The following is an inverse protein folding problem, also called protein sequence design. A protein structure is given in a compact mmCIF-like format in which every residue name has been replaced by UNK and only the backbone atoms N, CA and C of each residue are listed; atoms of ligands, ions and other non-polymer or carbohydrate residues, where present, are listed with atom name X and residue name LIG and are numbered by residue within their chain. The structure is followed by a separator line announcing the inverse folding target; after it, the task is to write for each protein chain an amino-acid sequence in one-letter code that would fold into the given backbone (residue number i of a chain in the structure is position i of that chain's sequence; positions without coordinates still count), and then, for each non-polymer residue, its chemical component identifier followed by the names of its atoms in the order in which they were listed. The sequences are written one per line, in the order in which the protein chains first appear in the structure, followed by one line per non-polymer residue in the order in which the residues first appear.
data_IF_901043065572
#
_entry.id   IF_901043065572
#
_cell.length_a   1.000
_cell.length_b   1.000
_cell.length_c   1.000
_cell.angle_alpha   90.00
_cell.angle_beta   90.00
_cell.angle_gamma   90.00
#
_symmetry.space_group_name_H-M   'P 1'
#
loop_
_entity.id
_entity.type
_entity.pdbx_description
1 polymer ?
#
# COMPACT_ATOMS: atom_id res chain seq x y z
N UNK A 1 4.89 -50.79 11.01
CA UNK A 1 5.45 -50.11 9.85
C UNK A 1 5.72 -49.29 10.19
N UNK A 2 6.84 -48.70 9.63
CA UNK A 2 7.87 -47.37 10.25
C UNK A 2 8.08 -46.75 9.03
N UNK A 3 6.63 -46.16 8.29
CA UNK A 3 7.15 -45.16 7.52
C UNK A 3 8.39 -43.92 8.40
N UNK A 4 9.17 -44.17 7.78
CA UNK A 4 10.35 -43.16 8.28
C UNK A 4 10.47 -42.05 7.64
N UNK A 5 9.92 -40.78 7.74
CA UNK A 5 10.03 -39.59 7.28
C UNK A 5 11.14 -39.15 6.47
N UNK A 6 11.06 -39.68 5.38
CA UNK A 6 12.17 -39.25 4.31
C UNK A 6 12.12 -38.13 3.97
N UNK A 7 12.49 -36.87 4.90
CA UNK A 7 13.04 -35.66 4.36
C UNK A 7 13.27 -35.67 2.85
N UNK A 8 12.72 -34.72 1.89
CA UNK A 8 13.24 -34.37 0.59
C UNK A 8 14.62 -34.01 0.77
N UNK A 9 15.69 -34.94 -0.14
CA UNK A 9 17.05 -34.40 -0.58
C UNK A 9 17.09 -33.65 -1.38
N UNK A 10 17.24 -32.59 -1.01
CA UNK A 10 17.12 -31.00 -1.77
C UNK A 10 18.96 -30.90 -2.26
N UNK A 11 18.48 -31.03 -3.92
CA UNK A 11 19.91 -31.04 -4.08
C UNK A 11 20.76 -29.78 -4.59
N UNK A 12 21.91 -29.95 -4.04
CA UNK A 12 22.98 -28.92 -3.81
C UNK A 12 23.02 -27.75 -5.38
N UNK A 13 22.64 -26.41 -5.31
CA UNK A 13 22.73 -26.23 -6.37
C UNK A 13 24.07 -25.55 -7.28
N UNK A 14 23.69 -25.68 -8.74
CA UNK A 14 24.94 -25.34 -9.27
C UNK A 14 25.31 -24.12 -9.11
N UNK A 15 26.77 -23.73 -8.51
CA UNK A 15 27.30 -22.35 -8.24
C UNK A 15 27.60 -21.83 -9.48
N UNK A 16 26.55 -20.93 -9.97
CA UNK A 16 26.36 -19.68 -11.71
C UNK A 16 26.93 -18.73 -11.44
N UNK A 17 26.69 -18.44 -10.31
CA UNK A 17 27.44 -16.72 -9.68
C UNK A 17 26.04 -15.91 -10.07
N UNK A 18 24.93 -16.74 -10.36
CA UNK A 18 23.60 -15.71 -10.92
C UNK A 18 22.84 -15.37 -9.39
N UNK A 19 22.64 -16.52 -8.54
CA UNK A 19 21.81 -16.00 -7.05
C UNK A 19 22.41 -14.44 -6.44
N UNK A 20 24.19 -14.76 -6.17
CA UNK A 20 24.47 -12.90 -5.77
C UNK A 20 24.25 -12.15 -6.78
N UNK A 21 24.31 -12.33 -8.25
CA UNK A 21 23.74 -10.82 -9.27
C UNK A 21 22.23 -10.55 -8.81
N UNK A 22 21.50 -11.49 -8.61
CA UNK A 22 20.22 -11.30 -8.96
C UNK A 22 19.87 -10.51 -7.30
N UNK A 23 20.62 -11.27 -6.24
CA UNK A 23 20.58 -10.50 -4.69
C UNK A 23 20.68 -9.20 -4.73
N UNK A 24 22.00 -8.45 -5.90
CA UNK A 24 22.28 -7.58 -5.96
C UNK A 24 21.37 -6.13 -6.86
N UNK A 25 21.04 -6.58 -7.61
CA UNK A 25 19.79 -6.37 -8.30
C UNK A 25 18.88 -5.97 -7.55
N UNK A 26 18.15 -6.94 -6.69
CA UNK A 26 16.87 -6.77 -5.84
C UNK A 26 17.19 -5.89 -4.41
N UNK A 27 18.49 -5.67 -4.35
CA UNK A 27 18.76 -4.79 -3.79
C UNK A 27 18.67 -3.29 -3.89
N UNK A 28 18.68 -2.77 -5.30
CA UNK A 28 18.82 -2.07 -5.75
C UNK A 28 17.19 -1.27 -6.50
N UNK A 29 15.91 -2.80 -6.01
CA UNK A 29 15.07 -2.19 -5.86
C UNK A 29 14.47 -1.93 -4.40
N UNK A 30 15.37 -2.54 -3.40
CA UNK A 30 14.94 -1.92 -2.14
C UNK A 30 15.22 -0.66 -2.06
N UNK A 31 16.23 -0.18 -2.24
CA UNK A 31 17.05 1.12 -2.21
C UNK A 31 16.42 2.14 -2.98
N UNK A 32 15.64 2.09 -4.19
CA UNK A 32 14.87 3.01 -4.70
C UNK A 32 13.12 2.72 -4.17
N UNK A 33 12.73 1.62 -3.74
CA UNK A 33 11.82 2.10 -2.91
C UNK A 33 12.30 2.82 -1.96
N UNK A 34 12.60 2.53 -0.84
CA UNK A 34 13.04 3.26 0.08
C UNK A 34 13.28 4.35 -0.08
N UNK A 35 14.02 4.96 -0.71
CA UNK A 35 14.11 6.22 -1.62
C UNK A 35 12.81 7.21 -1.74
N UNK A 36 12.11 6.23 -2.75
CA UNK A 36 10.67 7.06 -3.19
C UNK A 36 9.91 7.31 -2.24
N UNK A 37 10.08 6.25 -0.80
CA UNK A 37 9.65 6.21 0.80
C UNK A 37 9.74 7.08 1.31
N UNK A 38 10.93 8.39 1.19
CA UNK A 38 12.09 8.44 2.45
C UNK A 38 11.97 10.00 2.20
N UNK A 39 10.89 10.84 1.40
CA UNK A 39 10.69 12.07 0.85
C UNK A 39 9.58 12.62 0.96
N UNK A 40 9.12 13.77 0.91
CA UNK A 40 7.81 14.42 0.98
C UNK A 40 8.16 15.46 -0.18
N UNK A 41 9.39 15.18 -1.40
CA UNK A 41 9.16 16.86 -2.23
C UNK A 41 8.26 15.92 -3.50
N UNK A 42 7.56 16.71 -3.94
CA UNK A 42 6.76 16.58 -5.08
C UNK A 42 7.08 16.46 -6.37
N UNK A 43 8.45 17.36 -6.54
CA UNK A 43 9.42 17.53 -7.83
C UNK A 43 10.35 16.40 -7.94
N UNK A 44 10.57 15.29 -7.05
CA UNK A 44 11.20 14.67 -6.75
C UNK A 44 11.19 13.15 -8.35
N UNK A 45 12.44 12.78 -8.49
CA UNK A 45 12.23 11.61 -9.55
C UNK A 45 13.01 10.59 -8.74
N UNK A 46 13.09 9.30 -9.23
CA UNK A 46 13.80 8.15 -8.88
C UNK A 46 14.17 7.44 -10.11
N UNK A 47 15.31 7.14 -10.32
CA UNK A 47 15.55 6.25 -11.19
C UNK A 47 16.33 4.78 -10.87
N UNK A 48 15.50 3.57 -11.84
CA UNK A 48 16.53 2.67 -11.13
C UNK A 48 17.67 2.22 -12.60
N UNK A 49 18.69 1.59 -12.72
CA UNK A 49 18.94 1.44 -13.56
C UNK A 49 19.19 2.94 -14.56
N UNK A 50 19.57 3.60 -13.88
CA UNK A 50 19.49 5.05 -15.21
C UNK A 50 20.77 5.97 -15.13
N UNK A 51 21.29 6.85 -14.60
CA UNK A 51 22.14 7.45 -14.23
C UNK A 51 22.87 7.19 -13.12
N UNK A 52 22.97 6.16 -12.44
CA UNK A 52 23.53 4.64 -11.90
C UNK A 52 22.81 3.63 -11.35
N UNK A 53 23.15 2.93 -10.54
CA UNK A 53 22.01 1.80 -10.16
C UNK A 53 20.80 2.43 -9.56
N UNK A 54 21.15 3.73 -8.26
CA UNK A 54 19.58 4.41 -7.94
C UNK A 54 20.27 5.46 -8.67
N UNK A 55 19.24 6.46 -9.24
CA UNK A 55 19.16 8.13 -9.16
C UNK A 55 18.26 8.43 -8.62
N UNK A 56 18.19 10.16 -8.06
CA UNK A 56 17.29 11.01 -7.53
C UNK A 56 17.86 11.90 -8.24
N UNK A 57 16.90 12.98 -8.88
CA UNK A 57 16.45 14.22 -9.49
C UNK A 57 15.78 14.99 -8.76
N UNK A 58 16.00 16.01 -8.19
CA UNK A 58 15.06 17.19 -7.29
C UNK A 58 15.11 18.41 -8.50
N UNK A 59 14.22 18.71 -9.22
CA UNK A 59 14.34 20.08 -9.59
C UNK A 59 13.46 21.30 -8.31
N UNK A 60 14.33 22.02 -8.69
CA UNK A 60 14.53 23.11 -7.29
C UNK A 60 13.40 24.71 -8.10
N UNK A 61 13.10 25.42 -7.24
CA UNK A 61 12.13 26.71 -7.71
C UNK A 61 12.83 27.61 -8.47
N UNK A 62 13.86 27.60 -8.52
CA UNK A 62 15.01 28.43 -9.85
C UNK A 62 15.57 27.58 -10.68
N UNK A 63 14.79 26.63 -11.01
CA UNK A 63 14.66 25.64 -12.54
C UNK A 63 16.08 24.97 -12.66
N UNK A 64 16.86 24.81 -11.39
CA UNK A 64 18.07 24.20 -11.58
C UNK A 64 17.87 22.62 -10.79
N UNK A 65 18.79 21.50 -11.31
CA UNK A 65 18.30 20.50 -10.96
C UNK A 65 19.57 19.82 -9.85
N UNK A 66 18.87 19.07 -8.99
CA UNK A 66 20.25 18.65 -7.80
C UNK A 66 20.22 17.08 -7.94
N UNK A 67 21.08 16.63 -8.17
CA UNK A 67 21.46 15.05 -8.45
C UNK A 67 21.79 14.17 -7.45
N UNK A 68 21.50 13.17 -6.80
CA UNK A 68 21.82 11.82 -5.97
C UNK A 68 22.61 10.54 -6.89
N UNK A 69 23.19 10.10 -7.15
CA UNK A 69 23.67 9.33 -7.54
C UNK A 69 24.06 7.75 -6.35
N UNK A 70 23.51 6.74 -6.39
CA UNK A 70 23.99 5.67 -5.70
C UNK A 70 24.33 4.56 -6.96
N UNK A 71 25.35 4.01 -6.31
CA UNK A 71 25.91 2.55 -6.52
C UNK A 71 25.38 1.85 -5.30
N UNK A 72 25.00 0.87 -5.90
CA UNK A 72 24.50 -0.25 -4.61
C UNK A 72 25.36 -1.78 -4.23
N UNK A 73 25.71 -2.03 -3.33
CA UNK A 73 26.48 -3.07 -2.90
C UNK A 73 26.03 -3.83 -2.28
N UNK A 74 25.02 -5.15 -2.52
CA UNK A 74 24.64 -6.37 -1.95
C UNK A 74 25.91 -7.10 -1.71
N UNK A 75 26.36 -7.77 -0.51
CA UNK A 75 27.15 -8.90 -0.15
C UNK A 75 26.61 -9.83 0.69
N UNK A 76 26.54 -11.36 0.02
CA UNK A 76 26.33 -12.50 0.80
C UNK A 76 27.41 -12.99 1.66
N UNK A 77 28.56 -12.22 1.58
CA UNK A 77 29.50 -12.99 2.56
C UNK A 77 30.05 -12.90 3.94
N UNK A 78 30.03 -13.91 4.47
CA UNK A 78 29.77 -13.43 6.05
C UNK A 78 31.14 -12.58 6.88
N UNK A 79 31.85 -12.16 5.83
CA UNK A 79 33.45 -11.40 6.12
C UNK A 79 33.67 -10.68 4.73
N UNK A 80 34.16 -9.19 5.26
CA UNK A 80 34.78 -8.24 4.33
C UNK A 80 33.50 -7.38 4.02
N UNK A 81 33.44 -6.52 2.82
CA UNK A 81 32.68 -5.33 2.21
C UNK A 81 32.82 -4.85 1.07
N UNK A 82 32.33 -4.38 0.35
CA UNK A 82 32.37 -4.61 -1.50
C UNK A 82 33.18 -3.80 -1.66
N UNK A 83 33.41 -2.36 -0.92
CA UNK A 83 34.56 -1.52 -1.19
C UNK A 83 35.94 -1.55 -0.62
N UNK A 84 36.32 -2.82 -0.29
CA UNK A 84 37.45 -3.04 -0.53
C UNK A 84 38.45 -2.20 -1.03
N UNK A 85 39.69 -1.50 -0.48
CA UNK A 85 40.55 -0.58 -0.97
C UNK A 85 41.54 -0.91 -1.89
N UNK A 86 41.43 -2.19 -2.39
CA UNK A 86 42.23 -2.58 -3.45
C UNK A 86 41.23 -3.60 -4.25
N UNK A 87 39.82 -3.16 -3.88
CA UNK A 87 38.64 -3.81 -4.62
C UNK A 87 38.55 -3.25 -5.85
N UNK A 88 38.27 -4.12 -7.33
CA UNK A 88 37.76 -4.12 -8.64
C UNK A 88 36.45 -2.75 -8.23
N UNK A 89 35.69 -3.37 -7.46
CA UNK A 89 34.30 -2.72 -6.89
C UNK A 89 34.51 -1.69 -7.39
N UNK A 90 35.03 -0.62 -5.85
CA UNK A 90 35.40 0.83 -5.78
C UNK A 90 35.85 1.30 -6.57
N UNK A 91 36.98 0.82 -7.36
CA UNK A 91 37.79 1.57 -8.23
C UNK A 91 37.35 1.65 -9.72
N UNK A 92 36.52 0.59 -10.15
CA UNK A 92 35.53 0.42 -10.96
C UNK A 92 34.30 1.68 -11.11
N UNK A 93 33.72 1.74 -9.54
CA UNK A 93 32.95 3.25 -9.71
C UNK A 93 33.27 4.31 -9.51
N UNK A 94 34.38 4.55 -9.11
CA UNK A 94 34.96 6.09 -9.12
C UNK A 94 35.57 6.13 -10.60
N UNK A 95 35.96 5.31 -10.83
CA UNK A 95 36.68 5.64 -12.60
C UNK A 95 34.74 5.82 -13.57
N UNK A 96 33.91 5.33 -13.21
CA UNK A 96 32.50 5.55 -13.85
C UNK A 96 32.22 6.82 -14.13
N UNK A 97 32.28 7.54 -12.46
CA UNK A 97 32.06 8.27 -12.52
C UNK A 97 32.95 9.59 -12.70
N UNK A 98 33.62 9.35 -13.30
CA UNK A 98 35.00 10.34 -13.56
C UNK A 98 35.14 10.92 -14.72
N UNK A 99 34.39 9.43 -15.59
CA UNK A 99 34.73 9.35 -16.79
C UNK A 99 33.36 10.21 -17.38
N UNK A 100 31.69 10.76 -16.88
CA UNK A 100 31.15 11.26 -16.78
C UNK A 100 30.65 12.17 -16.62
N UNK A 101 32.24 13.03 -15.54
CA UNK A 101 31.76 13.84 -14.45
C UNK A 101 31.40 15.53 -15.31
N UNK A 102 31.93 15.12 -16.83
CA UNK A 102 31.55 16.76 -17.14
C UNK A 102 30.03 17.10 -17.65
N UNK A 103 29.11 15.68 -17.72
CA UNK A 103 27.50 15.88 -17.95
C UNK A 103 27.00 15.90 -16.20
N UNK A 104 27.80 15.55 -15.39
CA UNK A 104 27.32 15.52 -14.22
C UNK A 104 27.39 16.84 -13.19
N UNK A 105 28.39 17.44 -13.73
CA UNK A 105 28.71 19.16 -13.70
C UNK A 105 27.62 19.68 -14.19
N UNK A 106 26.44 19.41 -14.82
CA UNK A 106 25.66 20.16 -15.56
C UNK A 106 24.63 20.33 -14.47
N UNK A 107 24.55 19.79 -13.22
CA UNK A 107 23.82 19.59 -12.55
C UNK A 107 23.86 20.53 -11.53
N UNK A 108 23.24 21.53 -10.83
CA UNK A 108 23.34 22.27 -9.86
C UNK A 108 24.13 21.64 -8.54
N UNK A 109 23.82 20.41 -8.16
CA UNK A 109 24.82 20.32 -7.26
C UNK A 109 24.58 18.09 -7.53
N UNK A 110 25.83 17.48 -7.32
CA UNK A 110 25.84 16.01 -7.58
C UNK A 110 26.05 15.34 -6.36
N UNK A 111 25.37 14.93 -5.46
CA UNK A 111 25.99 13.85 -4.71
C UNK A 111 26.48 12.18 -4.69
N UNK A 112 27.50 11.81 -4.60
CA UNK A 112 27.83 10.60 -5.23
C UNK A 112 27.78 9.63 -4.09
N UNK A 113 27.01 8.36 -4.06
CA UNK A 113 26.53 7.35 -2.97
C UNK A 113 27.16 6.36 -3.11
N UNK A 114 27.73 5.72 -2.11
CA UNK A 114 28.41 4.44 -2.18
C UNK A 114 27.08 3.32 -1.26
N UNK A 115 26.81 2.47 -1.61
CA UNK A 115 25.26 1.90 -0.34
C UNK A 115 26.10 0.32 -0.34
N UNK A 116 26.17 -0.03 0.88
CA UNK A 116 26.07 -1.09 1.11
C UNK A 116 25.34 -1.96 2.02
N UNK A 117 24.89 -3.07 2.25
CA UNK A 117 23.95 -3.89 3.44
C UNK A 117 25.07 -4.31 4.87
N UNK A 118 25.93 -4.03 5.10
CA UNK A 118 26.95 -4.99 5.67
C UNK A 118 27.55 -3.23 6.41
N UNK A 119 28.42 -3.24 7.17
CA UNK A 119 29.38 -2.08 8.18
C UNK A 119 30.44 -2.42 7.54
N UNK A 120 30.95 -0.97 7.16
CA UNK A 120 32.30 -0.52 6.62
C UNK A 120 33.25 -0.33 7.70
N UNK A 121 34.49 -0.45 7.87
CA UNK A 121 35.53 -0.41 9.14
C UNK A 121 35.89 1.42 8.47
N UNK A 122 35.95 2.15 9.88
CA UNK A 122 36.56 3.25 9.83
C UNK A 122 37.71 3.81 9.16
N UNK A 123 39.00 2.64 9.26
CA UNK A 123 40.01 2.33 8.57
C UNK A 123 40.55 2.58 7.29
N UNK A 124 39.33 2.46 6.33
CA UNK A 124 38.75 2.37 4.98
C UNK A 124 39.57 3.20 4.42
N UNK A 125 40.00 3.29 2.94
CA UNK A 125 40.24 4.13 2.21
C UNK A 125 38.62 4.79 1.71
N UNK A 126 37.80 4.29 1.36
CA UNK A 126 36.52 4.63 1.20
C UNK A 126 36.13 5.41 2.36
N UNK A 127 35.96 5.23 3.92
CA UNK A 127 35.58 6.30 4.90
C UNK A 127 36.38 7.36 4.74
N UNK A 128 37.81 7.50 4.68
CA UNK A 128 38.40 8.73 4.33
C UNK A 128 38.01 9.43 2.83
N UNK A 129 37.60 9.01 2.30
CA UNK A 129 37.16 9.85 1.22
C UNK A 129 36.07 10.17 1.53
N UNK A 130 34.70 9.63 1.87
CA UNK A 130 33.74 9.79 2.44
C UNK A 130 33.22 10.91 3.39
N UNK A 131 33.98 11.00 4.33
CA UNK A 131 34.26 11.56 5.46
C UNK A 131 34.89 13.21 5.17
N UNK A 132 35.78 13.52 4.05
CA UNK A 132 36.14 14.15 3.77
C UNK A 132 35.25 15.69 3.88
N UNK A 133 35.82 16.11 4.26
CA UNK A 133 34.56 17.93 4.27
C UNK A 133 35.08 18.95 4.16
N UNK A 134 36.27 19.61 4.48
CA UNK A 134 37.32 20.40 4.90
C UNK A 134 38.19 20.47 3.39
N UNK A 135 38.61 21.58 2.70
CA UNK A 135 39.13 21.46 1.66
C UNK A 135 40.86 20.96 2.04
N UNK A 136 41.52 20.99 3.08
CA UNK A 136 42.66 19.90 3.46
C UNK A 136 42.30 18.88 3.97
N UNK A 137 41.27 18.07 4.02
CA UNK A 137 40.66 16.85 4.68
C UNK A 137 40.71 16.13 3.15
N UNK A 138 39.96 17.08 1.95
CA UNK A 138 39.87 16.29 0.04
C UNK A 138 41.06 16.43 -0.27
N UNK A 139 41.75 17.84 0.05
CA UNK A 139 43.48 17.37 -0.67
C UNK A 139 44.15 16.10 0.10
N UNK A 140 44.15 15.49 1.48
CA UNK A 140 44.76 14.38 2.21
C UNK A 140 43.83 13.31 1.82
N UNK A 141 42.31 13.32 1.28
CA UNK A 141 41.90 12.30 0.69
C UNK A 141 42.47 12.06 -0.89
N UNK A 142 42.46 12.99 -1.49
CA UNK A 142 43.22 12.74 -2.41
C UNK A 142 44.88 12.23 -2.82
N UNK A 143 45.37 12.67 -2.13
CA UNK A 143 46.65 12.06 -1.56
C UNK A 143 46.83 10.52 -1.21
N UNK A 144 45.66 10.36 -0.60
CA UNK A 144 45.35 8.67 -0.02
C UNK A 144 44.86 7.81 -1.16
N UNK A 145 44.15 8.40 -2.31
CA UNK A 145 43.47 8.04 -3.17
C UNK A 145 44.84 7.33 -4.30
N UNK A 146 45.39 8.34 -4.46
CA UNK A 146 47.04 8.43 -5.55
C UNK A 146 47.99 7.22 -4.68
N UNK A 147 48.25 7.59 -2.96
CA UNK A 147 48.71 6.77 -3.23
C UNK A 147 48.33 5.24 -2.96
N UNK A 148 46.79 4.59 -2.51
CA UNK A 148 46.39 3.82 -2.59
C UNK A 148 46.40 2.76 -4.15
N UNK A 149 46.34 4.14 -5.55
CA UNK A 149 46.81 3.78 -6.79
C UNK A 149 47.48 3.21 -7.24
N UNK A 150 48.94 3.77 -6.43
CA UNK A 150 50.20 3.45 -6.65
C UNK A 150 50.20 1.86 -6.23
N UNK A 151 49.78 2.01 -4.86
CA UNK A 151 49.90 0.61 -4.36
C UNK A 151 49.17 -0.98 -5.25
N UNK A 152 47.68 -0.44 -5.87
CA UNK A 152 47.31 -1.34 -6.45
C UNK A 152 48.31 -1.87 -8.01
N UNK A 153 49.03 -0.57 -8.53
CA UNK A 153 49.09 -0.99 -9.57
C UNK A 153 50.59 -1.45 -9.74
N UNK A 154 51.33 -1.06 -8.57
CA UNK A 154 52.78 -1.96 -8.17
C UNK A 154 52.32 -3.47 -8.01
N UNK A 155 50.62 -3.84 -7.87
CA UNK A 155 50.59 -5.86 -7.19
C UNK A 155 50.26 -6.19 -8.88
N UNK A 156 50.98 -6.70 -9.20
CA UNK A 156 50.86 -7.41 -10.68
C UNK A 156 49.25 -7.89 -10.59
N UNK A 157 48.89 -8.73 -9.71
CA UNK A 157 47.81 -9.78 -9.30
C UNK A 157 46.64 -9.05 -9.24
N UNK A 158 46.94 -7.52 -8.82
CA UNK A 158 45.26 -6.74 -8.88
C UNK A 158 44.35 -6.76 -9.62
N UNK A 159 43.19 -7.32 -9.08
CA UNK A 159 41.98 -7.34 -9.96
C UNK A 159 41.17 -5.59 -10.85
N UNK A 160 41.88 -4.60 -9.97
CA UNK A 160 41.32 -3.26 -9.85
C UNK A 160 42.81 -2.77 -10.69
N UNK A 161 44.33 -2.95 -10.94
CA UNK A 161 44.96 -2.52 -11.43
C UNK A 161 44.27 -1.35 -12.71
N UNK A 162 43.51 -1.79 -13.76
CA UNK A 162 43.20 -1.73 -14.78
C UNK A 162 42.51 -0.14 -14.66
N UNK A 163 41.31 -0.42 -13.51
CA UNK A 163 40.49 0.55 -13.16
C UNK A 163 41.23 1.96 -12.31
N UNK A 164 41.87 1.31 -11.38
CA UNK A 164 43.12 2.52 -10.85
C UNK A 164 43.83 3.55 -11.43
N UNK A 165 44.41 2.53 -12.57
CA UNK A 165 44.64 3.33 -13.76
C UNK A 165 44.36 4.14 -14.51
N UNK A 166 43.03 4.34 -14.45
CA UNK A 166 42.18 5.12 -15.27
C UNK A 166 41.96 6.71 -14.50
N UNK A 167 41.15 6.02 -13.11
CA UNK A 167 41.27 6.93 -11.79
C UNK A 167 42.61 8.05 -11.74
N UNK A 168 43.67 7.32 -11.67
CA UNK A 168 45.04 7.79 -11.58
C UNK A 168 45.33 8.72 -12.75
N UNK A 169 44.88 8.85 -13.52
CA UNK A 169 45.30 9.62 -14.75
C UNK A 169 44.22 11.31 -14.86
N UNK A 170 43.12 11.07 -13.70
CA UNK A 170 42.29 12.39 -13.56
C UNK A 170 43.33 13.55 -12.77
N UNK A 171 42.58 14.65 -12.95
CA UNK A 171 43.26 15.56 -12.36
C UNK A 171 43.31 15.71 -11.14
N UNK A 172 44.13 16.80 -9.75
CA UNK A 172 43.50 16.59 -8.90
C UNK A 172 42.13 17.65 -8.13
N UNK A 173 42.02 18.28 -9.26
CA UNK A 173 40.47 19.03 -8.82
C UNK A 173 39.95 18.05 -9.43
N UNK A 174 39.43 17.50 -10.49
CA UNK A 174 38.31 16.52 -10.47
C UNK A 174 38.40 15.46 -9.79
N UNK A 175 39.27 14.84 -9.16
CA UNK A 175 39.41 14.17 -8.32
C UNK A 175 38.61 14.34 -6.59
N UNK A 176 39.28 15.86 -6.69
CA UNK A 176 38.76 16.74 -5.16
C UNK A 176 37.23 17.22 -5.62
N UNK A 177 36.56 17.55 -6.55
CA UNK A 177 34.98 17.48 -6.81
C UNK A 177 34.62 16.09 -6.40
N UNK A 178 34.59 14.98 -6.73
CA UNK A 178 33.99 13.72 -6.67
C UNK A 178 34.13 13.85 -5.24
N UNK A 179 35.43 13.73 -4.69
CA UNK A 179 35.35 13.53 -3.16
C UNK A 179 34.47 14.15 -2.43
N UNK A 180 34.27 15.30 -2.37
CA UNK A 180 33.74 16.41 -1.83
C UNK A 180 32.81 16.18 -1.67
N UNK A 181 31.86 15.71 -2.69
CA UNK A 181 30.50 15.00 -2.85
C UNK A 181 30.28 13.78 -2.77
N UNK A 182 31.29 13.18 -2.12
CA UNK A 182 31.06 11.54 -2.07
C UNK A 182 30.53 11.09 -0.39
N UNK A 183 29.58 10.48 -0.79
CA UNK A 183 28.76 9.79 0.78
C UNK A 183 29.23 8.06 0.72
N UNK A 184 29.47 7.60 1.48
CA UNK A 184 29.13 6.18 2.18
C UNK A 184 28.19 5.54 2.90
N UNK A 185 27.05 5.35 2.57
CA UNK A 185 26.00 4.83 3.27
C UNK A 185 26.32 3.36 3.56
N UNK A 186 26.78 2.83 4.75
CA UNK A 186 26.41 1.12 5.37
C UNK A 186 25.14 0.82 5.79
N UNK A 187 25.84 -0.15 6.41
CA UNK A 187 24.63 -1.01 7.02
C UNK A 187 23.19 -0.94 6.37
N UNK A 188 22.78 -0.91 5.36
CA UNK A 188 21.33 -0.57 4.18
C UNK A 188 21.34 0.55 3.50
N UNK A 189 22.66 1.33 4.08
CA UNK A 189 22.34 3.09 4.17
C UNK A 189 20.68 3.57 3.58
N UNK A 190 20.18 3.53 4.89
CA UNK A 190 18.78 4.21 5.48
C UNK A 190 19.12 4.90 6.70
N UNK A 191 18.21 5.82 6.58
CA UNK A 191 17.96 6.80 7.94
C UNK A 191 17.96 6.19 9.64
N UNK A 192 17.27 5.04 9.51
CA UNK A 192 16.96 4.15 10.48
C UNK A 192 18.32 3.36 11.05
N UNK A 193 19.07 3.04 10.13
CA UNK A 193 20.32 2.20 10.37
C UNK A 193 19.68 0.50 10.22
N UNK A 194 18.61 0.41 9.42
CA UNK A 194 17.66 -0.83 9.29
C UNK A 194 18.02 -0.99 7.60
N UNK A 195 17.77 -2.49 7.10
CA UNK A 195 17.90 -2.86 5.61
C UNK A 195 16.60 -2.27 4.80
N UNK A 196 17.03 -1.46 3.70
CA UNK A 196 15.78 -0.86 2.97
C UNK A 196 14.66 -1.61 2.79
N UNK A 197 14.18 -2.46 3.04
CA UNK A 197 13.06 -3.10 2.70
C UNK A 197 12.19 -3.25 4.04
N UNK A 198 12.67 -2.94 5.35
CA UNK A 198 12.68 -3.14 6.58
C UNK A 198 12.01 -1.77 7.20
N UNK A 199 13.31 -0.76 6.53
CA UNK A 199 12.48 0.81 6.66
C UNK A 199 11.33 1.15 5.99
N UNK A 200 11.25 0.66 4.73
CA UNK A 200 9.98 0.80 3.94
C UNK A 200 8.83 0.59 4.33
N UNK A 201 9.06 -0.82 4.59
CA UNK A 201 7.86 -1.13 5.67
C UNK A 201 7.04 -0.05 6.74
N UNK A 202 8.17 0.31 7.45
CA UNK A 202 7.92 0.86 8.74
C UNK A 202 7.10 2.46 8.06
N UNK A 203 8.11 2.95 7.05
CA UNK A 203 7.91 4.37 6.46
C UNK A 203 6.15 4.31 5.97
N UNK A 204 5.84 3.17 5.37
CA UNK A 204 4.17 3.08 5.40
C UNK A 204 3.24 3.08 5.83
N UNK A 205 3.93 3.36 7.45
CA UNK A 205 2.69 3.93 8.58
C UNK A 205 1.52 2.89 8.35
N UNK A 206 1.51 1.51 8.17
CA UNK A 206 0.01 0.78 7.98
C UNK A 206 -0.59 1.37 9.34
N UNK A 207 -2.08 1.29 9.30
CA UNK A 207 -2.68 0.82 10.01
C UNK A 207 -2.62 -0.22 11.12
N UNK A 208 -3.19 -0.71 12.56
CA UNK A 208 -2.91 -2.05 12.97
C UNK A 208 -3.37 -3.04 12.72
N UNK A 209 -4.34 -2.99 12.39
CA UNK A 209 -5.48 -4.41 11.90
C UNK A 209 -4.20 -4.75 10.32
N UNK A 210 -3.20 -4.02 9.10
CA UNK A 210 -2.97 -4.56 8.49
C UNK A 210 -1.43 -4.39 8.50
N UNK A 211 -0.63 -4.48 9.77
CA UNK A 211 1.20 -4.50 10.41
C UNK A 211 1.56 -5.73 9.57
N UNK A 212 0.71 -6.40 10.18
CA UNK A 212 1.14 -8.25 9.97
C UNK A 212 1.13 -8.24 8.28
N UNK A 213 0.36 -8.01 7.48
CA UNK A 213 0.58 -8.21 6.13
C UNK A 213 1.50 -6.82 5.58
N UNK A 214 2.51 -6.10 6.08
CA UNK A 214 3.54 -4.88 5.49
C UNK A 214 4.03 -5.38 4.92
N UNK A 215 5.16 -6.80 5.02
CA UNK A 215 5.46 -7.74 3.85
C UNK A 215 4.57 -8.09 2.38
N UNK A 216 3.21 -8.16 2.69
CA UNK A 216 3.09 -8.94 1.36
C UNK A 216 2.50 -7.38 0.62
N UNK A 217 1.94 -6.79 1.53
CA UNK A 217 2.05 -4.70 0.63
C UNK A 217 3.50 -4.64 -0.26
N UNK A 218 4.42 -4.75 0.77
CA UNK A 218 5.60 -4.31 0.44
C UNK A 218 6.11 -5.04 -1.33
N UNK A 219 5.56 -6.64 -1.21
CA UNK A 219 6.07 -7.02 -2.62
C UNK A 219 5.08 -6.94 -3.16
N UNK A 220 3.70 -6.33 -2.97
CA UNK A 220 2.76 -6.04 -4.56
C UNK A 220 3.84 -4.84 -4.90
N UNK A 221 3.88 -3.65 -3.93
CA UNK A 221 4.80 -2.33 -4.56
C UNK A 221 5.89 -2.92 -4.87
N UNK A 222 7.03 -3.56 -4.29
CA UNK A 222 8.09 -4.04 -5.58
C UNK A 222 7.61 -4.90 -6.96
N UNK A 223 6.65 -5.87 -6.86
CA UNK A 223 6.22 -6.08 -8.05
C UNK A 223 5.77 -5.68 -8.99
N UNK A 224 4.99 -4.01 -8.34
CA UNK A 224 5.00 -2.81 -9.63
C UNK A 224 5.74 -2.36 -9.87
N UNK A 225 6.81 -1.98 -9.27
CA UNK A 225 8.30 -1.76 -9.74
C UNK A 225 8.99 -2.34 -10.43
N UNK A 226 8.76 -3.94 -10.38
CA UNK A 226 9.79 -4.31 -11.54
C UNK A 226 9.42 -4.18 -12.82
N UNK A 227 8.28 -4.53 -12.70
CA UNK A 227 7.29 -4.44 -13.89
C UNK A 227 7.32 -3.35 -14.83
N UNK A 228 7.34 -2.30 -14.11
CA UNK A 228 7.40 -0.98 -15.17
C UNK A 228 8.77 -0.85 -15.34
N UNK A 229 9.98 -1.17 -14.70
CA UNK A 229 11.19 -1.09 -15.10
C UNK A 229 11.19 -2.12 -16.42
N UNK A 230 11.21 -3.21 -16.19
CA UNK A 230 10.98 -4.30 -16.94
C UNK A 230 10.25 -3.70 -18.46
N UNK A 231 9.01 -3.29 -18.48
CA UNK A 231 8.18 -2.32 -19.43
C UNK A 231 8.71 -1.45 -20.27
N UNK A 232 9.68 -0.29 -19.76
CA UNK A 232 10.40 0.70 -19.64
C UNK A 232 11.76 -0.08 -20.79
N UNK A 233 12.41 -1.06 -20.26
CA UNK A 233 13.67 -1.56 -20.60
C UNK A 233 13.46 -2.39 -21.79
N UNK A 234 12.24 -2.91 -21.83
CA UNK A 234 11.89 -3.84 -23.12
C UNK A 234 11.56 -2.40 -24.17
N UNK A 235 11.25 -1.58 -23.75
CA UNK A 235 11.51 -0.27 -25.16
C UNK A 235 12.85 0.06 -25.24
N UNK A 236 13.61 0.00 -24.58
CA UNK A 236 14.97 0.99 -24.22
C UNK A 236 14.99 2.26 -23.70
N UNK A 237 13.97 2.26 -22.71
CA UNK A 237 13.88 3.97 -22.42
C UNK A 237 13.98 3.51 -20.86
N UNK A 238 14.27 4.45 -20.33
CA UNK A 238 14.82 5.37 -18.72
C UNK A 238 13.69 4.86 -17.61
N UNK A 239 13.71 3.97 -16.86
CA UNK A 239 12.83 3.59 -15.79
C UNK A 239 12.98 4.86 -14.59
N UNK A 240 11.97 5.78 -14.75
CA UNK A 240 11.61 7.04 -13.19
C UNK A 240 10.42 7.24 -12.79
N UNK A 241 10.49 7.07 -11.60
CA UNK A 241 9.29 7.49 -11.04
C UNK A 241 9.57 8.34 -9.74
N UNK A 242 8.12 9.01 -9.53
CA UNK A 242 8.08 10.35 -8.63
C UNK A 242 7.51 9.36 -7.68
N UNK A 243 7.48 10.08 -6.77
CA UNK A 243 7.29 8.86 -4.83
C UNK A 243 5.93 9.65 -4.84
N UNK A 244 5.07 10.18 -5.56
CA UNK A 244 3.57 10.38 -5.40
C UNK A 244 3.33 8.96 -5.86
N UNK A 245 3.20 8.29 -7.37
CA UNK A 245 2.86 7.78 -8.00
C UNK A 245 2.60 6.20 -6.67
N UNK A 246 3.89 6.03 -6.39
CA UNK A 246 3.81 5.03 -4.97
C UNK A 246 3.46 5.26 -3.93
N UNK A 247 2.77 6.10 -3.28
CA UNK A 247 1.95 6.56 -2.31
C UNK A 247 0.70 6.51 -3.03
N UNK A 248 -0.21 6.78 -4.00
CA UNK A 248 -0.88 6.15 -4.23
C UNK A 248 -1.20 4.80 -4.27
N UNK A 249 -0.26 4.06 -4.70
CA UNK A 249 -0.18 3.09 -5.22
C UNK A 249 -0.59 1.76 -3.58
N UNK A 250 0.52 2.65 -2.54
CA UNK A 250 0.19 2.00 -1.23
C UNK A 250 -1.35 2.35 -0.26
N UNK A 251 -1.69 3.45 -1.11
CA UNK A 251 -3.00 4.09 -0.13
C UNK A 251 -3.80 3.30 -1.11
N UNK A 252 -3.73 2.77 -2.17
CA UNK A 252 -4.98 1.62 -2.59
C UNK A 252 -4.86 0.62 -2.53
N UNK A 253 -3.51 0.07 -1.91
CA UNK A 253 -3.48 -1.44 -1.57
C UNK A 253 -3.92 -1.30 -0.39
N UNK A 254 -3.76 -0.72 0.47
CA UNK A 254 -4.86 -0.54 1.76
C UNK A 254 -5.85 -0.56 2.14
N UNK A 255 -6.59 0.47 1.20
CA UNK A 255 -7.69 0.47 1.02
C UNK A 255 -8.47 -0.97 0.79
N UNK A 256 -7.65 -1.10 -0.50
CA UNK A 256 -8.34 -3.02 -0.75
C UNK A 256 -8.30 -4.09 0.27
N UNK A 257 -7.30 -3.74 1.03
CA UNK A 257 -7.22 -4.81 2.19
C UNK A 257 -8.17 -4.58 3.67
N UNK A 258 -8.41 -3.43 3.58
CA UNK A 258 -9.55 -2.97 4.52
C UNK A 258 -10.80 -2.97 3.78
N UNK A 259 -11.09 -3.12 2.55
CA UNK A 259 -12.26 -3.63 2.12
C UNK A 259 -13.13 -4.85 2.78
N UNK A 260 -12.90 -5.54 3.56
CA UNK A 260 -13.32 -6.87 4.62
C UNK A 260 -14.00 -5.31 5.62
N UNK A 261 -13.39 -4.82 5.86
CA UNK A 261 -14.04 -4.10 7.28
C UNK A 261 -15.16 -3.54 7.06
N UNK A 262 -15.58 -3.02 6.04
CA UNK A 262 -16.79 -2.42 5.19
C UNK A 262 -17.40 -3.16 4.19
N UNK A 263 -17.45 -4.24 4.23
CA UNK A 263 -18.23 -5.33 4.24
C UNK A 263 -19.20 -5.98 4.97
N UNK A 264 -20.58 -6.25 5.15
CA UNK A 264 -21.47 -7.20 6.22
C UNK A 264 -20.89 -8.31 5.85
N UNK A 265 -20.40 -9.46 7.08
CA UNK A 265 -20.05 -10.68 7.73
C UNK A 265 -21.18 -11.44 7.08
N UNK A 266 -20.87 -12.83 6.71
CA UNK A 266 -22.27 -13.40 6.76
C UNK A 266 -23.20 -13.78 8.04
N UNK A 267 -24.06 -13.80 7.89
CA UNK A 267 -25.03 -14.02 8.94
C UNK A 267 -24.95 -15.07 10.41
N UNK A 268 -24.43 -16.14 9.75
CA UNK A 268 -24.02 -17.27 10.42
C UNK A 268 -22.76 -16.98 11.21
N UNK A 269 -21.96 -15.86 11.12
CA UNK A 269 -20.40 -15.33 11.84
C UNK A 269 -21.31 -14.34 13.03
N UNK A 270 -22.35 -13.52 12.45
CA UNK A 270 -22.78 -12.63 13.40
C UNK A 270 -23.92 -13.26 14.75
N UNK A 271 -23.14 -12.57 16.00
CA UNK A 271 -23.59 -13.63 17.10
C UNK A 271 -25.22 -13.32 17.18
N UNK A 272 -25.79 -12.50 16.49
CA UNK A 272 -27.40 -12.29 16.91
C UNK A 272 -28.04 -13.16 17.74
N UNK A 273 -27.96 -14.65 17.49
CA UNK A 273 -29.00 -15.19 18.18
C UNK A 273 -28.88 -15.15 19.43
N UNK A 274 -28.26 -14.22 20.74
CA UNK A 274 -27.89 -14.30 21.93
C UNK A 274 -28.78 -12.84 22.50
N UNK A 275 -29.24 -12.21 21.09
CA UNK A 275 -29.99 -11.00 21.44
C UNK A 275 -30.98 -11.69 21.27
N UNK A 276 -31.71 -12.24 20.07
CA UNK A 276 -33.12 -12.74 19.97
C UNK A 276 -33.56 -13.55 21.18
N UNK A 277 -32.84 -14.20 22.02
CA UNK A 277 -32.79 -14.94 22.87
C UNK A 277 -33.49 -13.81 24.25
N UNK A 278 -32.51 -12.59 24.63
CA UNK A 278 -32.34 -11.70 26.07
C UNK A 278 -33.72 -10.93 25.78
N UNK A 279 -34.41 -10.31 24.89
CA UNK A 279 -35.64 -9.33 25.16
C UNK A 279 -36.31 -8.50 23.54
N UNK A 280 -35.53 -9.69 22.46
CA UNK A 280 -35.46 -9.16 21.05
C UNK A 280 -37.08 -8.86 20.33
N UNK A 281 -38.42 -8.79 21.38
CA UNK A 281 -39.74 -8.87 20.22
C UNK A 281 -40.48 -7.52 21.01
N UNK A 282 -40.08 -6.75 21.44
CA UNK A 282 -41.17 -5.37 21.72
C UNK A 282 -40.34 -4.27 20.59
N UNK A 283 -40.12 -4.77 19.43
CA UNK A 283 -40.29 -3.90 17.94
C UNK A 283 -41.37 -3.17 17.71
N UNK A 284 -41.05 -2.02 16.92
CA UNK A 284 -42.07 -1.25 16.46
C UNK A 284 -42.67 -1.83 15.02
N UNK A 285 -41.57 -2.71 14.58
CA UNK A 285 -41.77 -2.96 13.22
C UNK A 285 -42.43 -4.38 13.51
N UNK A 286 -42.11 -5.31 14.45
CA UNK A 286 -42.88 -6.74 14.69
C UNK A 286 -44.56 -6.19 14.55
N UNK A 287 -44.95 -5.19 15.42
CA UNK A 287 -46.08 -4.56 16.12
C UNK A 287 -46.80 -4.70 14.53
N UNK A 288 -46.54 -4.19 13.06
CA UNK A 288 -46.58 -3.88 11.98
C UNK A 288 -46.74 -5.53 11.58
N UNK A 289 -45.66 -6.16 11.58
CA UNK A 289 -45.71 -7.13 11.13
C UNK A 289 -46.75 -8.41 11.17
N UNK A 290 -47.12 -8.35 12.44
CA UNK A 290 -47.96 -8.95 13.44
C UNK A 290 -49.72 -8.36 12.81
N UNK A 291 -49.56 -6.78 12.66
CA UNK A 291 -50.70 -6.59 12.15
C UNK A 291 -51.06 -6.59 10.97
N UNK A 292 -50.56 -6.93 9.91
CA UNK A 292 -50.51 -7.51 8.41
C UNK A 292 -51.01 -9.52 9.03
N UNK A 293 -51.03 -9.81 10.13
CA UNK A 293 -51.18 -11.10 10.18
C UNK A 293 -50.62 -12.57 9.59
N UNK A 294 -49.17 -12.08 9.74
CA UNK A 294 -48.34 -12.65 8.79
C UNK A 294 -47.76 -13.93 9.88
N UNK A 295 -47.18 -15.12 9.37
CA UNK A 295 -46.98 -16.15 10.02
C UNK A 295 -45.87 -15.90 11.08
N UNK A 296 -45.81 -16.81 12.31
CA UNK A 296 -44.42 -16.59 13.08
C UNK A 296 -43.24 -17.12 12.54
N UNK A 297 -43.40 -17.89 12.54
CA UNK A 297 -42.21 -18.33 11.52
C UNK A 297 -41.75 -17.17 10.56
N UNK A 298 -42.53 -16.52 9.80
CA UNK A 298 -41.68 -15.41 9.14
C UNK A 298 -41.34 -14.39 9.88
N UNK A 299 -42.54 -14.29 10.99
CA UNK A 299 -41.94 -12.60 11.54
C UNK A 299 -40.64 -13.08 12.70
N UNK A 300 -40.43 -14.29 12.69
CA UNK A 300 -39.25 -14.82 13.66
C UNK A 300 -38.00 -14.44 12.75
N UNK A 301 -37.97 -14.73 11.53
CA UNK A 301 -36.85 -14.74 10.31
C UNK A 301 -37.21 -13.16 10.02
N UNK A 302 -37.73 -12.48 9.89
CA UNK A 302 -37.36 -11.14 9.78
C UNK A 302 -36.72 -10.22 10.96
N UNK A 303 -37.16 -10.65 12.17
CA UNK A 303 -36.42 -10.56 13.56
C UNK A 303 -34.96 -10.85 13.70
N UNK A 304 -34.52 -12.22 13.19
CA UNK A 304 -33.28 -12.79 12.89
C UNK A 304 -32.62 -11.29 11.63
N UNK A 305 -32.94 -10.71 10.71
CA UNK A 305 -32.41 -10.36 9.88
C UNK A 305 -32.65 -8.90 10.35
N UNK A 306 -33.52 -7.98 11.38
CA UNK A 306 -32.96 -7.04 12.26
C UNK A 306 -31.88 -6.77 12.96
N UNK A 307 -31.63 -8.01 13.65
CA UNK A 307 -30.29 -7.98 15.03
C UNK A 307 -29.10 -8.53 14.18
N UNK A 308 -29.47 -9.44 13.25
CA UNK A 308 -27.88 -9.35 12.27
C UNK A 308 -27.93 -8.35 11.48
N UNK A 309 -28.48 -7.04 11.21
CA UNK A 309 -28.15 -6.32 10.43
C UNK A 309 -27.72 -5.21 11.70
N UNK A 310 -28.43 -4.96 12.48
CA UNK A 310 -28.38 -3.39 13.44
C UNK A 310 -26.51 -3.91 13.98
N UNK A 311 -25.95 -5.60 14.64
CA UNK A 311 -24.91 -6.08 14.97
C UNK A 311 -24.12 -5.31 13.68
N UNK A 312 -24.41 -5.74 12.90
CA UNK A 312 -23.10 -5.01 11.76
C UNK A 312 -22.82 -3.73 11.31
N UNK A 313 -24.56 -3.03 11.79
CA UNK A 313 -24.30 -1.49 11.62
C UNK A 313 -23.47 -0.96 12.32
N UNK A 314 -23.76 -1.34 13.24
CA UNK A 314 -22.82 -0.92 15.36
C UNK A 314 -21.31 -1.51 14.53
N UNK A 315 -21.15 -2.78 14.40
CA UNK A 315 -19.34 -3.10 13.69
C UNK A 315 -18.78 -1.88 12.89
N UNK A 316 -19.90 -1.51 11.95
CA UNK A 316 -19.21 -1.02 10.32
C UNK A 316 -19.22 0.98 10.93
N UNK A 317 -19.61 0.76 11.66
CA UNK A 317 -19.67 2.54 12.34
C UNK A 317 -18.53 2.68 13.09
N UNK A 318 -18.07 1.19 14.09
CA UNK A 318 -17.10 1.14 14.56
C UNK A 318 -15.78 1.02 13.65
N UNK A 319 -16.02 0.61 12.49
CA UNK A 319 -14.63 0.44 11.63
C UNK A 319 -14.18 1.76 10.68
N UNK A 320 -15.74 2.90 10.92
CA UNK A 320 -15.20 4.19 9.99
C UNK A 320 -16.31 4.29 8.92
N UNK A 321 -17.03 3.61 8.68
CA UNK A 321 -18.11 3.95 7.64
C UNK A 321 -18.72 5.10 8.08
N UNK A 322 -18.71 6.20 6.77
CA UNK A 322 -19.20 7.50 7.32
C UNK A 322 -20.57 7.45 7.28
N UNK A 323 -21.29 8.32 8.16
CA UNK A 323 -22.70 8.92 8.23
C UNK A 323 -22.95 8.88 7.03
N UNK A 324 -22.45 9.71 5.96
CA UNK A 324 -23.19 10.33 4.63
C UNK A 324 -23.63 8.99 3.81
N UNK A 325 -22.70 7.83 3.98
CA UNK A 325 -22.75 6.35 3.35
C UNK A 325 -24.10 5.89 3.76
N UNK A 326 -24.32 5.87 4.75
CA UNK A 326 -25.83 5.46 5.91
C UNK A 326 -26.59 6.03 5.30
N UNK A 327 -26.63 7.58 5.63
CA UNK A 327 -27.84 8.11 5.47
C UNK A 327 -28.34 8.25 3.53
N UNK A 328 -27.12 8.05 2.45
CA UNK A 328 -27.75 8.19 1.37
C UNK A 328 -28.19 6.67 0.88
N UNK A 329 -27.76 5.86 1.78
CA UNK A 329 -28.31 4.05 1.63
C UNK A 329 -29.63 4.17 2.42
N UNK A 330 -30.16 5.03 2.89
CA UNK A 330 -31.49 5.06 3.96
C UNK A 330 -32.43 5.75 2.91
N UNK A 331 -31.80 6.91 2.32
CA UNK A 331 -32.91 7.38 1.41
C UNK A 331 -32.90 6.64 0.57
N UNK A 332 -31.79 6.08 -0.55
CA UNK A 332 -32.17 4.74 -1.66
C UNK A 332 -33.31 3.75 -1.26
N UNK A 333 -33.33 3.32 0.07
CA UNK A 333 -34.29 1.85 0.87
C UNK A 333 -35.52 2.88 0.52
N UNK A 334 -35.98 4.11 1.06
CA UNK A 334 -36.86 4.94 1.23
C UNK A 334 -37.76 5.07 0.04
N UNK A 335 -36.88 5.30 -1.07
CA UNK A 335 -37.07 5.32 -2.82
C UNK A 335 -37.54 4.22 -3.00
N UNK A 336 -37.02 3.11 -2.71
CA UNK A 336 -37.39 2.07 -3.59
C UNK A 336 -38.94 1.56 -2.53
N UNK A 337 -38.64 1.99 -1.37
CA UNK A 337 -40.02 1.12 -0.38
C UNK A 337 -41.29 2.04 -1.10
N UNK A 338 -41.31 3.36 -1.55
CA UNK A 338 -41.97 4.07 -1.92
C UNK A 338 -42.32 3.76 -3.37
N UNK A 339 -41.63 3.18 -4.21
CA UNK A 339 -41.77 2.48 -5.57
C UNK A 339 -42.77 1.08 -5.06
N UNK A 340 -42.08 0.37 -4.31
CA UNK A 340 -42.66 -0.99 -4.00
C UNK A 340 -44.25 -0.95 -3.52
N UNK A 341 -44.44 0.31 -2.81
CA UNK A 341 -45.85 0.33 -2.24
C UNK A 341 -46.61 0.82 -3.29
N UNK A 342 -46.47 1.66 -4.10
CA UNK A 342 -47.20 2.60 -5.17
C UNK A 342 -47.89 1.63 -6.09
N UNK A 343 -46.47 0.60 -6.94
CA UNK A 343 -46.52 -0.82 -7.74
C UNK A 343 -48.14 -1.46 -6.84
N UNK A 344 -47.79 -1.78 -5.78
CA UNK A 344 -48.40 -2.61 -4.34
C UNK A 344 -49.84 -2.21 -4.64
N UNK A 345 -50.06 -0.95 -4.21
CA UNK A 345 -51.55 -0.25 -4.47
C UNK A 345 -52.08 -0.11 -5.90
N UNK A 346 -51.26 0.07 -6.91
CA UNK A 346 -51.82 -0.15 -8.28
C UNK A 346 -52.37 -1.30 -8.72
N UNK A 347 -51.25 -2.83 -8.33
CA UNK A 347 -51.72 -4.07 -8.47
C UNK A 347 -52.95 -4.64 -7.57
N UNK A 348 -53.36 -3.77 -6.77
CA UNK A 348 -54.10 -4.61 -5.90
C UNK A 348 -55.78 -3.51 -5.94
N UNK A 349 -55.80 -2.48 -6.86
CA UNK A 349 -57.13 -1.74 -6.59
C UNK A 349 -58.28 -2.29 -6.11
N UNK A 350 -58.72 -1.35 -4.88
CA UNK A 350 -59.70 -1.63 -3.94
C UNK A 350 -59.70 -2.84 -3.19
N UNK A 351 -58.26 -2.94 -3.11
CA UNK A 351 -57.82 -4.11 -1.92
C UNK A 351 -57.72 -3.80 -0.59
N UNK A 352 -58.29 -4.63 0.65
CA UNK A 352 -57.87 -3.71 1.99
C UNK A 352 -56.69 -3.36 1.98
N UNK A 353 -55.90 -2.92 3.48
CA UNK A 353 -54.84 -1.82 3.52
C UNK A 353 -53.79 -3.14 3.89
N UNK A 354 -54.09 -4.37 4.55
CA UNK A 354 -53.35 -5.39 4.91
C UNK A 354 -53.09 -5.99 3.35
N UNK A 355 -53.92 -6.28 2.62
CA UNK A 355 -53.33 -6.67 0.96
C UNK A 355 -52.34 -6.42 0.43
N UNK A 356 -52.47 -4.89 0.31
CA UNK A 356 -51.30 -3.65 0.10
C UNK A 356 -50.20 -3.88 0.77
N UNK A 357 -50.61 -3.90 2.21
CA UNK A 357 -49.03 -3.83 2.80
C UNK A 357 -48.34 -5.52 2.86
N UNK A 358 -49.33 -5.89 2.44
CA UNK A 358 -48.50 -7.94 2.78
C UNK A 358 -48.01 -7.56 0.80
N UNK A 359 -48.42 -7.00 0.14
CA UNK A 359 -48.02 -6.91 -1.28
C UNK A 359 -46.65 -6.21 -1.15
N UNK A 360 -46.73 -4.87 -0.81
CA UNK A 360 -45.59 -4.14 -0.57
C UNK A 360 -44.51 -4.83 0.06
N UNK A 361 -44.33 -5.18 1.30
CA UNK A 361 -43.81 -6.26 1.98
C UNK A 361 -42.94 -7.31 1.03
N UNK A 362 -43.34 -7.81 0.45
CA UNK A 362 -42.95 -8.95 -0.72
C UNK A 362 -41.97 -8.28 -1.50
N UNK A 363 -42.89 -7.46 -2.32
CA UNK A 363 -42.09 -6.36 -3.58
C UNK A 363 -40.60 -5.85 -2.63
N UNK A 364 -40.49 -5.45 -1.65
CA UNK A 364 -39.26 -4.82 -1.44
C UNK A 364 -38.52 -5.60 -0.15
N UNK A 365 -39.07 -6.66 0.26
CA UNK A 365 -38.12 -7.81 0.56
C UNK A 365 -37.68 -9.00 -0.44
N UNK A 366 -37.40 -8.21 -1.81
CA UNK A 366 -37.34 -8.84 -2.61
C UNK A 366 -35.48 -9.58 -2.38
N UNK A 367 -35.54 -11.35 -2.93
CA UNK A 367 -34.26 -11.78 -2.86
C UNK A 367 -33.38 -10.99 -3.64
N UNK A 368 -33.49 -10.72 -4.92
CA UNK A 368 -32.38 -10.57 -6.09
C UNK A 368 -32.07 -8.77 -5.35
N UNK A 369 -32.37 -7.80 -4.49
CA UNK A 369 -32.24 -6.85 -4.02
C UNK A 369 -31.46 -6.39 -2.53
N UNK A 370 -29.97 -5.90 -3.06
CA UNK A 370 -28.81 -6.20 -2.12
C UNK A 370 -28.26 -4.67 -2.23
N UNK A 371 -29.18 -4.28 -1.53
CA UNK A 371 -28.71 -2.46 -1.31
C UNK A 371 -26.93 -2.11 -0.87
N UNK A 372 -26.29 -1.29 -2.12
CA UNK A 372 -24.56 -1.02 -1.37
C UNK A 372 -24.88 0.10 -0.29
N UNK A 373 -23.53 -0.19 0.25
CA UNK A 373 -23.04 0.99 0.84
C UNK A 373 -22.06 2.01 0.52
N UNK A 374 -22.14 2.97 0.46
CA UNK A 374 -21.33 4.30 -0.27
C UNK A 374 -20.95 2.91 -1.81
N UNK A 375 -19.56 2.93 -1.84
CA UNK A 375 -19.66 2.29 -2.94
C UNK A 375 -19.09 0.67 -3.29
N UNK A 376 -19.59 -0.07 -2.26
CA UNK A 376 -19.57 -1.16 -1.90
C UNK A 376 -20.74 -1.77 -2.07
N UNK A 377 -20.78 -2.70 -2.63
CA UNK A 377 -22.12 -4.16 -3.13
C UNK A 377 -22.23 -4.90 -2.09
N UNK A 378 -23.29 -5.27 -1.27
CA UNK A 378 -23.74 -5.72 -0.20
C UNK A 378 -23.31 -7.01 -1.25
N UNK A 379 -23.49 -8.05 -0.14
CA UNK A 379 -23.52 -9.89 -0.28
C UNK A 379 -24.64 -10.27 0.46
N UNK A 380 -25.13 -10.02 1.25
CA UNK A 380 -25.88 -10.69 2.29
C UNK A 380 -27.52 -10.05 2.53
N UNK A 381 -28.40 -10.46 2.12
CA UNK A 381 -30.10 -10.24 2.22
C UNK A 381 -30.37 -9.51 3.46
N UNK A 382 -29.78 -10.11 4.47
CA UNK A 382 -30.31 -9.69 5.76
C UNK A 382 -29.87 -8.55 5.80
N UNK A 383 -28.90 -8.13 5.28
CA UNK A 383 -28.14 -6.57 5.61
C UNK A 383 -29.10 -5.35 4.86
N UNK A 384 -29.52 -5.92 3.95
CA UNK A 384 -30.91 -5.01 3.58
C UNK A 384 -31.78 -5.16 4.23
N UNK A 385 -32.26 -6.62 4.19
CA UNK A 385 -33.80 -6.80 4.41
C UNK A 385 -34.15 -6.38 6.41
N UNK A 386 -33.26 -6.46 6.89
CA UNK A 386 -32.83 -5.97 8.35
C UNK A 386 -32.64 -4.45 8.60
N UNK A 387 -32.19 -3.78 7.44
CA UNK A 387 -31.84 -2.09 6.95
C UNK A 387 -33.46 -1.67 7.58
N UNK A 388 -34.26 -2.22 6.49
CA UNK A 388 -35.70 -1.92 6.24
C UNK A 388 -36.70 -2.07 7.33
N UNK A 389 -36.30 -3.07 8.48
CA UNK A 389 -36.84 -3.51 9.40
C UNK A 389 -36.13 -2.32 10.46
N UNK A 390 -35.22 -1.82 10.27
CA UNK A 390 -33.98 -0.73 11.15
C UNK A 390 -35.49 0.56 11.11
N UNK A 391 -35.85 1.26 9.77
CA UNK A 391 -36.46 2.03 9.28
C UNK A 391 -37.50 1.93 9.52
N UNK A 392 -38.50 0.99 9.49
CA UNK A 392 -39.57 0.39 10.07
C UNK A 392 -39.84 0.64 11.40
N UNK A 393 -39.01 0.56 12.43
CA UNK A 393 -38.77 0.93 14.06
C UNK A 393 -38.16 1.98 14.55
N UNK A 394 -38.15 2.76 13.35
CA UNK A 394 -37.91 4.47 13.76
C UNK A 394 -39.25 5.34 13.30
N UNK A 395 -40.13 5.69 13.64
CA UNK A 395 -40.97 6.31 13.38
C UNK A 395 -40.96 7.95 12.67
N UNK A 396 -39.81 8.46 13.93
CA UNK A 396 -39.61 9.71 14.35
C UNK A 396 -38.31 9.81 13.28
N UNK A 397 -37.71 8.94 12.28
CA UNK A 397 -36.76 9.18 11.49
C UNK A 397 -37.26 9.70 9.85
N UNK A 398 -36.11 10.79 9.13
CA UNK A 398 -36.69 11.11 7.56
C UNK A 398 -37.10 10.01 7.01
N UNK A 399 -36.46 8.79 6.95
CA UNK A 399 -35.82 8.02 6.02
C UNK A 399 -37.46 6.82 7.08
N UNK A 400 -38.48 7.03 7.41
CA UNK A 400 -38.98 6.27 7.86
C UNK A 400 -40.05 5.22 6.89
N UNK A 401 -40.30 4.40 7.25
CA UNK A 401 -41.21 3.22 6.09
C UNK A 401 -42.24 2.35 7.12
N UNK A 402 -42.90 2.06 6.44
CA UNK A 402 -44.35 1.34 7.24
C UNK A 402 -45.01 0.23 6.20
N UNK A 403 -44.93 -0.67 6.40
CA UNK A 403 -45.71 -1.70 6.19
C UNK A 403 -47.33 -1.82 6.14
N UNK A 404 -48.07 -0.86 6.90
CA UNK A 404 -49.79 -0.76 6.48
C UNK A 404 -50.00 0.41 7.16
N UNK A 405 -50.74 1.23 6.72
CA UNK A 405 -51.24 3.04 6.59
C UNK A 405 -51.43 3.24 7.77
N UNK A 406 -52.22 2.53 8.81
CA UNK A 406 -52.21 2.36 9.92
C UNK A 406 -51.30 3.05 11.27
N UNK A 407 -49.71 2.70 10.37
CA UNK A 407 -48.74 2.95 11.32
C UNK A 407 -47.67 4.15 10.47
N UNK A 408 -48.53 4.58 9.47
CA UNK A 408 -47.79 6.34 8.74
C UNK A 408 -47.99 7.48 9.61
N UNK A 409 -46.62 7.91 9.08
CA UNK A 409 -46.29 9.47 9.39
C UNK A 409 -47.96 10.38 9.00
N UNK A 410 -47.89 11.44 9.62
CA UNK A 410 -49.18 12.10 9.32
C UNK A 410 -49.03 13.04 8.14
N UNK A 411 -47.94 13.34 7.88
CA UNK A 411 -47.28 13.58 6.06
C UNK A 411 -47.98 12.62 5.60
N UNK A 412 -47.47 11.57 5.19
CA UNK A 412 -47.66 10.32 4.00
C UNK A 412 -49.29 10.07 4.46
N UNK A 413 -49.87 9.97 5.26
CA UNK A 413 -50.80 9.82 5.63
C UNK A 413 -52.09 10.47 4.68
N UNK A 414 -51.65 11.86 4.16
CA UNK A 414 -52.28 12.91 3.37
C UNK A 414 -52.08 12.77 1.83
N UNK A 415 -50.96 11.99 1.52
CA UNK A 415 -51.07 11.66 -0.41
C UNK A 415 -51.83 10.49 -0.22
N UNK A 416 -52.22 9.68 0.08
CA UNK A 416 -53.17 7.93 0.21
C UNK A 416 -54.78 8.47 0.55
N UNK A 417 -55.13 9.84 1.20
CA UNK A 417 -56.38 10.13 0.96
C UNK A 417 -57.03 11.40 0.01
N UNK A 418 -57.09 10.36 -1.16
CA UNK A 418 -58.21 11.29 -2.26
C UNK A 418 -59.49 10.79 -1.73
N UNK A 419 -60.40 12.04 -1.79
CA UNK A 419 -61.82 12.08 -1.56
C UNK A 419 -62.13 11.59 -0.19
#
# INVERSE_FOLDING_TARGET
MDEEDQKPQVEKPINTGAAPTIVAFTFQFDRALNELFSSGTPDRQVGIETLDDVAELVAQADGTVVAKLEQDANTVQASGHPYQDSGRKLWHTLRVWLSHLSDLKQYAETEFRLVTNVSVPSGTLVRRLSDAVSEKDIEAAVAALREQANAVLANEKSTASKEASFVAKYADDDLAYLIGRLKLSDKGGTASGQQPREDTIQRFLLPSGLVAQGDEIYQHILGVAVDKCRMAWEKGEAAWFSPQMFKDLLHKEVGRRSLKDYLERPMMSVGFKEYVQADGRDHFFLKQLTHLGLPTRYVDEQLDNYWAFYIERVRLEGEGVHQADWLAREDQLHQRWRTCRNNAELDLEDAPPAAVGKRTLRLTLDGEYKAPIGRYKSENLYFTHGHYHHLANAPDESHFVYWHPDFANKDDAKDGGGE
#
